data_IF_164302541922
#
_entry.id   IF_164302541922
#
_cell.length_a   1.000
_cell.length_b   1.000
_cell.length_c   1.000
_cell.angle_alpha   90.00
_cell.angle_beta   90.00
_cell.angle_gamma   90.00
#
_symmetry.space_group_name_H-M   'P 1'
#
loop_
_entity.id
_entity.type
_entity.pdbx_description
1 polymer ?
#
# COMPACT_ATOMS: atom_id res chain seq x y z
N UNK A 1 -6.45 12.87 7.60
CA UNK A 1 -7.49 14.12 8.19
C UNK A 1 -8.97 13.26 8.29
N UNK A 2 -9.61 12.81 6.70
CA UNK A 2 -10.74 12.28 6.32
C UNK A 2 -11.07 10.94 7.24
N UNK A 3 -10.24 9.96 7.59
CA UNK A 3 -10.15 9.14 8.00
C UNK A 3 -10.37 9.34 9.80
N UNK A 4 -9.53 10.03 10.29
CA UNK A 4 -9.42 10.09 11.81
C UNK A 4 -10.63 10.85 12.02
N UNK A 5 -11.17 11.90 11.08
CA UNK A 5 -12.81 12.12 11.81
C UNK A 5 -14.35 11.53 11.11
N UNK A 6 -13.50 10.20 10.91
CA UNK A 6 -14.80 9.25 10.31
C UNK A 6 -15.72 10.17 9.42
N UNK A 7 -15.13 11.08 8.47
CA UNK A 7 -15.76 11.88 7.37
C UNK A 7 -15.70 10.67 6.28
N UNK A 8 -16.83 9.34 6.28
CA UNK A 8 -16.58 7.96 5.63
C UNK A 8 -16.94 8.71 3.99
N UNK A 9 -18.31 9.49 4.41
CA UNK A 9 -19.33 9.91 3.13
C UNK A 9 -18.29 10.95 2.03
N UNK A 10 -17.00 11.26 2.94
CA UNK A 10 -16.04 11.82 1.73
C UNK A 10 -15.45 11.11 0.83
N UNK A 11 -14.93 9.12 1.13
CA UNK A 11 -14.49 8.73 0.72
C UNK A 11 -15.25 8.17 -0.45
N UNK A 12 -16.95 7.65 -0.08
CA UNK A 12 -18.07 7.61 -1.33
C UNK A 12 -18.01 8.69 -2.24
N UNK A 13 -18.26 10.02 -1.86
CA UNK A 13 -18.24 11.32 -2.74
C UNK A 13 -17.06 11.39 -3.89
N UNK A 14 -15.98 10.97 -2.96
CA UNK A 14 -14.67 10.55 -4.15
C UNK A 14 -14.89 9.88 -5.35
N UNK A 15 -14.95 8.30 -4.82
CA UNK A 15 -14.38 6.94 -5.34
C UNK A 15 -16.11 7.02 -6.47
N UNK A 16 -17.20 7.95 -5.90
CA UNK A 16 -18.16 8.20 -7.44
C UNK A 16 -17.86 9.23 -8.42
N UNK A 17 -17.41 10.17 -7.96
CA UNK A 17 -16.63 11.01 -8.66
C UNK A 17 -15.48 10.32 -9.71
N UNK A 18 -14.62 10.15 -8.95
CA UNK A 18 -13.52 9.56 -9.66
C UNK A 18 -14.19 8.70 -10.99
N UNK A 19 -14.53 7.65 -10.42
CA UNK A 19 -15.61 6.15 -11.36
C UNK A 19 -16.25 7.49 -12.67
N UNK A 20 -17.03 8.04 -12.10
CA UNK A 20 -17.91 8.48 -12.89
C UNK A 20 -17.31 9.91 -14.30
N UNK A 21 -16.16 10.75 -13.61
CA UNK A 21 -16.01 11.83 -14.49
C UNK A 21 -14.53 11.13 -15.02
N UNK A 22 -13.53 10.12 -14.97
CA UNK A 22 -12.63 9.74 -15.34
C UNK A 22 -12.63 8.35 -15.96
N UNK A 23 -13.96 7.92 -15.48
CA UNK A 23 -13.68 6.49 -15.93
C UNK A 23 -12.70 5.56 -15.81
N UNK A 24 -11.88 6.06 -14.08
CA UNK A 24 -10.58 5.02 -13.67
C UNK A 24 -11.43 4.79 -12.50
N UNK A 25 -10.26 3.77 -11.95
CA UNK A 25 -10.49 3.33 -10.51
C UNK A 25 -9.76 3.91 -9.61
N UNK A 26 -10.32 4.46 -8.42
CA UNK A 26 -9.59 5.32 -7.33
C UNK A 26 -8.88 4.63 -7.00
N UNK A 27 -7.30 5.24 -6.15
CA UNK A 27 -6.84 4.84 -5.55
C UNK A 27 -6.54 5.78 -3.86
N UNK A 28 -6.29 4.89 -2.45
CA UNK A 28 -6.25 5.79 -1.71
C UNK A 28 -4.86 5.56 -1.25
N UNK A 29 -4.07 6.46 -0.78
CA UNK A 29 -2.54 6.52 0.16
C UNK A 29 -2.61 6.92 1.39
N UNK A 30 -2.36 5.92 2.40
CA UNK A 30 -2.32 6.05 3.32
C UNK A 30 -1.12 5.36 4.31
N UNK A 31 -0.69 5.76 6.03
CA UNK A 31 0.14 5.18 6.65
C UNK A 31 -0.71 4.11 7.96
N UNK A 32 -2.05 3.84 7.77
CA UNK A 32 -3.05 3.45 8.58
C UNK A 32 -4.08 2.40 7.51
N UNK A 33 -2.95 2.07 7.16
CA UNK A 33 -3.91 0.64 5.95
C UNK A 33 -5.08 -0.25 6.48
N UNK A 34 -4.88 -0.87 7.67
CA UNK A 34 -5.86 -1.38 8.43
C UNK A 34 -7.05 -1.06 9.02
N UNK A 35 -7.38 0.60 9.63
CA UNK A 35 -8.32 0.97 9.36
C UNK A 35 -8.78 1.78 8.36
N UNK A 36 -8.22 2.11 7.31
CA UNK A 36 -8.55 2.82 6.00
C UNK A 36 -9.63 1.40 4.85
N UNK A 37 -9.00 -0.13 4.87
CA UNK A 37 -9.29 -0.76 4.42
C UNK A 37 -10.82 -0.90 5.26
N UNK A 38 -10.59 -1.13 6.79
CA UNK A 38 -12.14 -1.28 7.15
C UNK A 38 -13.16 0.02 6.85
N UNK A 39 -12.67 0.91 6.94
CA UNK A 39 -13.54 2.15 6.55
C UNK A 39 -14.20 2.20 5.18
N UNK A 40 -13.39 1.75 4.76
CA UNK A 40 -13.72 1.74 2.71
C UNK A 40 -15.12 0.30 2.51
N UNK A 41 -14.50 -0.52 3.74
CA UNK A 41 -15.43 -2.06 3.64
C UNK A 41 -16.69 -1.63 4.27
N UNK A 42 -16.87 -1.14 5.13
CA UNK A 42 -17.76 -0.45 5.74
C UNK A 42 -19.19 0.71 4.74
N UNK A 43 -18.32 1.36 3.97
CA UNK A 43 -19.09 2.34 3.00
C UNK A 43 -19.50 1.43 1.45
N UNK A 44 -19.21 0.19 1.56
CA UNK A 44 -19.12 -0.42 0.20
C UNK A 44 -18.16 -0.61 -0.63
N UNK A 45 -17.05 0.45 -0.44
CA UNK A 45 -16.00 0.35 -1.86
C UNK A 45 -15.39 -1.09 -1.17
N UNK A 46 -15.07 -2.08 -1.88
CA UNK A 46 -14.90 -3.71 -1.99
C UNK A 46 -13.03 -3.80 -2.64
N UNK A 47 -12.50 -4.39 -2.22
CA UNK A 47 -11.40 -4.55 -3.29
C UNK A 47 -10.67 -3.34 -3.62
N UNK A 48 -10.24 -2.49 -2.46
CA UNK A 48 -9.88 -1.16 -3.57
C UNK A 48 -7.97 -1.12 -3.34
N UNK A 49 -7.65 -0.25 -4.27
CA UNK A 49 -6.25 0.26 -4.58
C UNK A 49 -5.54 0.63 -3.12
N UNK A 50 -4.84 0.60 -2.66
CA UNK A 50 -4.16 1.10 -1.08
C UNK A 50 -3.01 1.09 -1.62
N UNK A 51 -2.09 2.10 -1.76
CA UNK A 51 -1.03 2.89 -1.60
C UNK A 51 -0.80 3.05 0.05
N UNK A 52 0.06 2.05 0.46
CA UNK A 52 0.36 1.97 2.15
C UNK A 52 2.06 1.70 2.44
N UNK A 53 2.90 2.27 3.10
CA UNK A 53 3.80 1.77 4.19
C UNK A 53 3.76 0.38 4.17
N UNK A 54 4.69 -0.44 3.94
CA UNK A 54 4.69 -1.93 4.04
C UNK A 54 6.20 -2.09 3.58
N UNK A 55 7.00 -2.40 5.12
CA UNK A 55 8.31 -2.80 5.27
C UNK A 55 8.50 -3.48 6.08
N UNK A 56 9.74 -4.33 6.34
CA UNK A 56 10.18 -5.20 7.54
C UNK A 56 10.23 -4.86 9.00
N UNK A 57 10.81 -3.17 9.08
CA UNK A 57 10.83 -2.76 10.27
C UNK A 57 9.33 -1.97 10.75
N UNK A 58 8.61 -1.96 10.33
CA UNK A 58 7.63 -1.12 10.29
C UNK A 58 7.24 0.09 10.65
N UNK A 59 7.83 0.94 9.89
CA UNK A 59 8.13 2.05 9.47
C UNK A 59 6.88 2.54 9.20
N UNK A 60 6.40 3.86 10.10
CA UNK A 60 5.45 4.45 10.09
C UNK A 60 4.13 3.14 9.30
N UNK A 61 4.07 2.12 10.12
CA UNK A 61 2.85 1.02 9.43
C UNK A 61 2.08 1.38 11.24
N UNK A 62 1.04 2.53 10.31
CA UNK A 62 0.28 2.84 12.39
C UNK A 62 -0.81 1.63 12.29
N UNK A 63 -0.46 1.24 13.53
CA UNK A 63 -1.08 -0.32 14.55
C UNK A 63 0.09 -1.51 15.00
N UNK A 64 1.14 -1.63 14.04
CA UNK A 64 2.14 -2.49 14.09
C UNK A 64 2.05 -2.97 12.75
N UNK A 65 3.28 -3.64 13.17
CA UNK A 65 3.90 -4.59 11.71
C UNK A 65 2.77 -5.95 11.29
N UNK A 66 2.42 -6.59 12.46
CA UNK A 66 1.61 -7.74 12.82
C UNK A 66 0.31 -7.47 12.30
N UNK A 67 -0.36 -6.56 12.68
CA UNK A 67 -2.00 -6.02 11.97
C UNK A 67 -1.42 -6.06 10.09
N UNK A 68 -0.40 -5.13 10.01
CA UNK A 68 -0.39 -5.34 8.45
C UNK A 68 -0.49 -6.84 7.87
N UNK A 69 0.76 -7.57 7.88
CA UNK A 69 1.21 -8.91 7.69
C UNK A 69 -0.28 -9.69 7.70
N UNK A 70 -1.12 -9.32 9.11
CA UNK A 70 -2.10 -10.02 8.88
C UNK A 70 -3.02 -9.61 7.48
N UNK A 71 -3.46 -8.17 7.67
CA UNK A 71 -4.44 -7.71 6.73
C UNK A 71 -3.49 -7.95 5.54
N UNK A 72 -2.61 -8.06 5.00
CA UNK A 72 -2.08 -8.55 3.50
C UNK A 72 -2.33 -10.28 3.65
N UNK A 73 -2.47 -11.14 4.19
CA UNK A 73 -2.61 -12.25 4.29
C UNK A 73 -4.43 -12.72 4.43
N UNK A 74 -4.80 -12.15 5.03
CA UNK A 74 -6.14 -12.54 5.44
C UNK A 74 -7.69 -11.60 4.64
N UNK A 75 -6.97 -10.43 4.14
CA UNK A 75 -8.18 -9.47 3.56
C UNK A 75 -8.66 -8.90 1.67
N UNK A 76 -9.47 -8.75 1.62
CA UNK A 76 -9.25 -8.59 -0.06
C UNK A 76 -8.81 -7.10 -0.09
N UNK A 77 -7.90 -6.71 -0.90
CA UNK A 77 -7.53 -5.10 -1.12
C UNK A 77 -6.50 -5.89 -2.23
N UNK A 78 -5.89 -4.44 -2.96
CA UNK A 78 -4.75 -4.48 -3.88
C UNK A 78 -3.51 -3.84 -3.47
N UNK A 79 -2.75 -4.07 -2.64
CA UNK A 79 -2.02 -3.25 -1.99
C UNK A 79 -0.77 -2.89 -3.05
N UNK A 80 -0.48 -1.33 -2.86
CA UNK A 80 0.94 -0.41 -3.71
C UNK A 80 1.84 -0.79 -2.65
N UNK A 81 2.81 -1.23 -2.56
CA UNK A 81 3.54 -1.71 -1.08
C UNK A 81 5.05 0.05 -1.72
N UNK A 82 4.52 1.04 -0.75
CA UNK A 82 5.84 1.97 -0.34
C UNK A 82 6.36 2.36 0.37
N UNK A 83 7.34 3.00 0.52
CA UNK A 83 8.40 3.20 1.81
C UNK A 83 9.14 2.02 1.99
N UNK A 84 9.06 1.21 1.00
CA UNK A 84 9.94 -0.14 1.05
C UNK A 84 10.85 0.00 1.88
N UNK A 85 11.93 0.37 1.59
CA UNK A 85 13.45 0.66 2.12
C UNK A 85 13.03 1.71 3.52
N UNK A 86 12.22 1.81 4.08
CA UNK A 86 11.95 2.75 5.52
C UNK A 86 13.35 3.38 5.26
N UNK A 87 12.99 4.82 4.33
CA UNK A 87 13.72 5.69 4.22
C UNK A 87 15.27 5.27 4.60
N UNK A 88 15.50 4.09 3.69
CA UNK A 88 17.12 4.23 3.74
C UNK A 88 17.50 3.04 5.09
N UNK A 89 16.94 2.72 5.66
CA UNK A 89 17.54 1.88 6.85
C UNK A 89 17.38 0.40 6.36
N UNK A 90 16.61 0.14 5.67
CA UNK A 90 16.97 -1.31 4.99
C UNK A 90 17.75 -1.47 3.19
N UNK A 91 17.91 -2.02 3.00
CA UNK A 91 18.83 -2.79 2.26
C UNK A 91 17.74 -2.91 0.87
N UNK A 92 17.87 -2.60 -0.20
CA UNK A 92 16.75 -3.29 -1.07
C UNK A 92 16.81 -4.70 -1.43
N UNK A 93 17.73 -5.21 -1.46
CA UNK A 93 17.38 -6.92 -1.75
C UNK A 93 16.69 -7.11 -0.44
N UNK A 94 16.95 -6.81 1.02
CA UNK A 94 15.93 -7.10 2.52
C UNK A 94 14.75 -6.85 2.34
N UNK A 95 14.08 -5.41 1.83
CA UNK A 95 13.56 -5.03 1.64
C UNK A 95 12.36 -6.10 0.66
N UNK A 96 12.44 -5.89 -0.46
CA UNK A 96 11.93 -7.23 -1.54
C UNK A 96 11.68 -8.50 -1.26
N UNK A 97 12.54 -8.94 -0.83
CA UNK A 97 12.64 -10.26 0.00
C UNK A 97 11.15 -10.45 0.57
N UNK A 98 11.16 -9.32 1.52
CA UNK A 98 9.98 -9.09 2.80
C UNK A 98 8.76 -8.87 2.21
N UNK A 99 8.80 -8.03 1.38
CA UNK A 99 7.44 -8.12 0.03
C UNK A 99 6.81 -9.52 -0.58
N UNK A 100 7.48 -10.10 -0.80
CA UNK A 100 7.63 -11.53 -1.81
C UNK A 100 6.67 -12.82 -0.75
N UNK A 101 6.84 -12.29 0.63
CA UNK A 101 6.30 -13.07 1.42
C UNK A 101 4.79 -12.59 1.18
N UNK A 102 4.11 -11.71 0.90
CA UNK A 102 2.95 -11.27 0.49
C UNK A 102 2.55 -11.57 -0.70
N UNK A 103 1.85 -12.66 -1.02
CA UNK A 103 1.44 -12.63 -2.78
C UNK A 103 0.78 -11.60 -3.35
N UNK A 104 -0.35 -10.55 -2.69
CA UNK A 104 -0.88 -9.69 -2.99
C UNK A 104 -0.25 -8.58 -3.65
N UNK A 105 0.79 -8.62 -2.95
CA UNK A 105 1.34 -7.45 -3.59
C UNK A 105 2.04 -7.52 -4.83
N UNK A 106 1.39 -7.01 -5.71
CA UNK A 106 2.08 -6.86 -7.32
C UNK A 106 2.18 -6.02 -7.73
N UNK A 107 2.28 -4.55 -7.04
CA UNK A 107 3.10 -3.00 -7.01
C UNK A 107 4.02 -2.09 -5.66
N UNK A 108 5.09 -2.27 -6.44
CA UNK A 108 6.02 -1.95 -5.97
C UNK A 108 6.12 -0.04 -5.91
N UNK A 109 6.28 0.91 -4.82
CA UNK A 109 6.36 2.72 -5.37
C UNK A 109 7.43 2.47 -4.41
N UNK A 110 9.00 2.55 -5.17
CA UNK A 110 10.23 2.54 -4.92
C UNK A 110 11.06 4.53 -5.40
N UNK A 111 11.64 4.72 -4.27
CA UNK A 111 12.45 5.81 -4.93
C UNK A 111 13.81 5.50 -5.45
N UNK A 112 14.10 6.17 -6.72
CA UNK A 112 15.60 5.71 -6.85
C UNK A 112 16.43 6.93 -7.75
N UNK A 113 17.70 7.82 -7.49
CA UNK A 113 18.07 8.72 -7.78
C UNK A 113 19.06 8.63 -8.96
N UNK A 114 19.49 7.31 -9.49
CA UNK A 114 20.64 6.87 -10.52
C UNK A 114 19.75 5.46 -11.12
N UNK A 115 19.78 5.53 -12.36
CA UNK A 115 19.11 4.90 -13.78
C UNK A 115 20.06 3.11 -13.05
N UNK A 116 20.96 3.02 -12.48
CA UNK A 116 21.32 1.86 -11.53
C UNK A 116 20.98 0.99 -10.95
N UNK A 117 19.92 2.03 -9.67
CA UNK A 117 19.45 2.15 -8.61
C UNK A 117 18.23 1.68 -9.19
N UNK A 118 17.90 2.16 -10.10
CA UNK A 118 16.15 1.68 -10.84
C UNK A 118 16.38 -0.05 -11.37
N UNK A 119 17.00 0.11 -11.99
CA UNK A 119 17.64 -1.20 -13.07
C UNK A 119 17.76 -2.65 -11.21
N UNK A 120 18.74 -2.46 -10.96
CA UNK A 120 18.85 -3.37 -9.38
C UNK A 120 17.54 -3.62 -8.77
N UNK A 121 16.40 -2.89 -8.04
CA UNK A 121 15.62 -2.49 -7.80
C UNK A 121 14.49 -3.16 -8.39
N UNK A 122 14.26 -2.50 -9.72
CA UNK A 122 13.44 -3.71 -10.94
C UNK A 122 14.11 -5.38 -10.56
N UNK A 123 15.07 -5.55 -11.03
CA UNK A 123 15.52 -6.94 -10.87
C UNK A 123 15.55 -7.74 -9.35
N UNK A 124 15.17 -6.83 -9.05
CA UNK A 124 14.88 -7.34 -6.95
C UNK A 124 13.68 -7.48 -7.16
N UNK A 125 12.50 -6.54 -7.37
CA UNK A 125 11.10 -6.91 -7.74
C UNK A 125 11.29 -8.26 -8.61
N UNK A 126 11.17 -7.95 -9.63
CA UNK A 126 10.82 -9.01 -10.78
C UNK A 126 11.41 -10.39 -10.01
N UNK A 127 12.36 -10.80 -9.40
CA UNK A 127 12.62 -12.08 -8.69
C UNK A 127 11.55 -12.39 -7.40
N UNK A 128 11.44 -11.59 -6.61
CA UNK A 128 10.71 -12.29 -5.45
C UNK A 128 9.39 -11.70 -5.21
N UNK A 129 8.67 -10.56 -6.30
CA UNK A 129 7.67 -10.88 -6.60
C UNK A 129 6.58 -11.37 -7.46
#
# INVERSE_FOLDING_TARGET
MILGLKAYDAFRAFDDYIRRKYNAEPGYITMNMPALLDALNSIGITNPIICTSINKIGFRMSGGIEIYEKYLSEKEFRPVAMQVLAAGALKPREAIEYLGNFPKIESVLFGASSKEHIRETKELIEKYL
#
